data_IF_674604159096
#
_entry.id   IF_674604159096
#
_cell.length_a   1.000
_cell.length_b   1.000
_cell.length_c   1.000
_cell.angle_alpha   90.00
_cell.angle_beta   90.00
_cell.angle_gamma   90.00
#
_symmetry.space_group_name_H-M   'P 1'
#
loop_
_entity.id
_entity.type
_entity.pdbx_description
1 polymer ?
#
# COMPACT_ATOMS: atom_id res chain seq x y z
N UNK A 1 20.10 13.85 -22.23
CA UNK A 1 19.89 14.51 -21.17
C UNK A 1 19.88 13.63 -20.05
N UNK A 2 20.10 13.90 -18.71
CA UNK A 2 20.43 13.10 -17.31
C UNK A 2 19.36 13.53 -16.30
N UNK A 3 18.72 12.90 -16.14
CA UNK A 3 17.85 13.23 -14.79
C UNK A 3 18.49 12.98 -13.93
N UNK A 4 18.62 13.31 -12.64
CA UNK A 4 18.74 13.01 -11.30
C UNK A 4 17.45 13.00 -10.20
N UNK A 5 17.04 12.04 -10.09
CA UNK A 5 15.93 12.10 -9.12
C UNK A 5 16.71 11.73 -7.57
N UNK A 6 16.30 12.62 -6.58
CA UNK A 6 17.11 12.40 -5.22
C UNK A 6 16.15 12.12 -4.48
N UNK A 7 16.06 11.59 -3.49
CA UNK A 7 15.25 11.02 -2.53
C UNK A 7 15.96 10.89 -0.96
N UNK A 8 15.69 11.87 -0.32
CA UNK A 8 16.03 11.77 1.31
C UNK A 8 15.05 10.27 2.23
N UNK A 9 15.84 9.49 2.03
CA UNK A 9 15.11 8.22 2.77
C UNK A 9 15.49 7.14 3.63
N UNK A 10 15.37 7.78 5.11
CA UNK A 10 16.04 7.29 6.63
C UNK A 10 16.10 5.99 6.52
N UNK A 11 15.12 5.22 5.63
CA UNK A 11 15.30 4.04 6.28
C UNK A 11 16.51 3.00 5.64
N UNK A 12 16.77 1.99 6.25
CA UNK A 12 18.42 1.03 5.73
C UNK A 12 18.24 -0.11 5.23
N UNK A 13 16.88 -0.26 5.06
CA UNK A 13 16.73 -1.62 4.37
C UNK A 13 16.83 -1.37 2.59
N UNK A 14 17.07 -0.26 2.12
CA UNK A 14 16.84 0.41 0.51
C UNK A 14 15.62 -0.32 0.14
N UNK A 15 14.55 -0.10 0.52
CA UNK A 15 13.73 -0.51 -0.15
C UNK A 15 12.67 0.27 -1.55
N UNK A 16 13.40 1.38 -1.06
CA UNK A 16 13.07 2.43 -2.07
C UNK A 16 13.61 2.35 -3.65
N UNK A 17 15.37 1.81 -3.33
CA UNK A 17 16.01 0.91 -4.75
C UNK A 17 15.46 0.16 -5.14
N UNK A 18 14.90 -0.39 -4.69
CA UNK A 18 14.11 -1.63 -5.33
C UNK A 18 13.11 -1.33 -6.29
N UNK A 19 12.37 -0.15 -5.74
CA UNK A 19 11.07 -0.18 -6.91
C UNK A 19 11.59 0.93 -7.94
N UNK A 20 12.80 2.03 -7.82
CA UNK A 20 13.54 2.97 -8.64
C UNK A 20 14.35 1.64 -9.62
N UNK A 21 14.85 0.60 -8.94
CA UNK A 21 15.71 -0.32 -10.49
C UNK A 21 14.24 -0.95 -11.00
N UNK A 22 12.97 -1.81 -10.19
CA UNK A 22 12.03 -2.25 -11.29
C UNK A 22 11.73 -1.26 -12.21
N UNK A 23 11.27 -0.23 -11.63
CA UNK A 23 10.62 0.43 -12.50
C UNK A 23 11.89 1.17 -13.85
N UNK A 24 12.77 1.70 -13.33
CA UNK A 24 13.99 1.68 -14.54
C UNK A 24 14.86 0.61 -15.58
N UNK A 25 14.32 -0.37 -15.06
CA UNK A 25 14.43 -1.48 -15.85
C UNK A 25 13.36 -1.91 -17.00
N UNK A 26 12.07 -1.29 -16.55
CA UNK A 26 11.04 -1.51 -17.39
C UNK A 26 10.98 -0.65 -18.60
N UNK A 27 11.49 0.65 -18.19
CA UNK A 27 11.62 1.85 -19.15
C UNK A 27 12.85 2.34 -20.32
N UNK A 28 13.46 1.01 -19.89
CA UNK A 28 14.68 0.51 -20.88
C UNK A 28 15.70 1.74 -21.26
N UNK A 29 15.85 2.59 -20.66
CA UNK A 29 16.56 3.90 -20.63
C UNK A 29 17.61 2.96 -19.76
N UNK A 30 19.03 3.97 -20.23
CA UNK A 30 20.37 4.08 -19.44
C UNK A 30 19.96 4.19 -18.23
N UNK A 31 20.52 3.73 -16.73
CA UNK A 31 20.13 4.49 -15.47
C UNK A 31 21.64 3.86 -14.39
N UNK A 32 21.43 4.50 -13.52
CA UNK A 32 22.25 3.92 -12.51
C UNK A 32 21.69 4.15 -11.42
N UNK A 33 21.92 3.68 -10.17
CA UNK A 33 21.33 4.33 -9.06
C UNK A 33 22.36 4.53 -7.68
N UNK A 34 22.31 5.38 -6.82
CA UNK A 34 23.75 5.70 -6.17
C UNK A 34 23.20 5.98 -4.96
N UNK A 35 24.21 5.59 -3.82
CA UNK A 35 23.66 5.98 -2.05
C UNK A 35 24.67 6.68 -1.61
N UNK A 36 24.12 8.40 -1.14
CA UNK A 36 25.32 8.52 0.08
C UNK A 36 24.41 8.98 1.03
N UNK A 37 25.14 8.32 2.40
CA UNK A 37 24.50 8.32 3.51
C UNK A 37 23.08 8.54 3.33
N UNK A 38 21.83 8.69 4.02
CA UNK A 38 20.53 8.74 3.86
C UNK A 38 19.64 9.52 2.24
N UNK A 39 20.73 9.58 1.33
CA UNK A 39 20.14 10.24 0.04
C UNK A 39 20.11 8.96 -0.81
N UNK A 40 19.15 8.15 -1.74
CA UNK A 40 19.28 7.71 -2.31
C UNK A 40 19.20 8.42 -4.57
N UNK A 41 19.94 8.94 -5.05
CA UNK A 41 19.59 9.01 -6.33
C UNK A 41 19.55 8.05 -7.30
N UNK A 42 18.24 8.27 -7.76
CA UNK A 42 17.91 7.54 -9.34
C UNK A 42 18.39 8.55 -10.77
N UNK A 43 19.41 7.98 -11.31
CA UNK A 43 19.88 8.70 -12.69
C UNK A 43 19.33 7.88 -13.77
N UNK A 44 18.51 9.04 -14.57
CA UNK A 44 18.31 8.24 -15.99
C UNK A 44 18.70 9.64 -16.81
N UNK A 45 18.99 8.41 -18.05
CA UNK A 45 19.41 9.16 -19.27
C UNK A 45 18.74 9.29 -20.39
N UNK A 46 18.14 10.02 -21.44
CA UNK A 46 17.32 10.40 -22.07
C UNK A 46 17.54 11.44 -23.27
N UNK A 47 16.15 11.00 -24.31
CA UNK A 47 15.59 12.60 -24.98
C UNK A 47 14.41 13.00 -23.74
N UNK A 48 14.54 14.46 -23.73
CA UNK A 48 13.21 15.12 -23.72
C UNK A 48 11.99 14.21 -23.08
N UNK A 49 11.22 13.80 -24.24
CA UNK A 49 10.00 13.15 -24.34
C UNK A 49 9.96 11.74 -23.41
N UNK A 50 11.39 10.94 -23.61
CA UNK A 50 11.38 9.62 -23.14
C UNK A 50 11.98 9.72 -21.89
N UNK A 51 11.96 10.57 -20.76
CA UNK A 51 12.02 11.41 -19.65
C UNK A 51 10.73 11.71 -18.97
N UNK A 52 10.16 12.39 -19.88
CA UNK A 52 8.84 12.95 -19.59
C UNK A 52 7.90 11.79 -19.28
N UNK A 53 7.82 11.07 -20.50
CA UNK A 53 7.05 9.46 -20.50
C UNK A 53 7.57 8.96 -19.11
N UNK A 54 8.89 8.86 -18.99
CA UNK A 54 9.49 7.68 -17.35
C UNK A 54 8.98 8.13 -16.25
N UNK A 55 8.85 9.55 -15.76
CA UNK A 55 8.10 10.47 -15.15
C UNK A 55 6.77 9.99 -15.00
N UNK A 56 5.92 9.76 -16.25
CA UNK A 56 4.38 10.26 -16.28
C UNK A 56 3.81 8.46 -15.75
N UNK A 57 4.54 7.36 -16.35
CA UNK A 57 4.13 6.51 -16.71
C UNK A 57 5.12 5.58 -15.14
N UNK A 58 6.00 5.89 -14.96
CA UNK A 58 6.69 4.97 -14.02
C UNK A 58 7.43 5.16 -12.47
N UNK A 59 7.45 6.61 -12.48
CA UNK A 59 7.53 7.31 -11.39
C UNK A 59 6.36 7.55 -10.35
N UNK A 60 5.22 7.64 -11.18
CA UNK A 60 3.93 7.52 -9.94
C UNK A 60 3.49 6.21 -9.62
N UNK A 61 4.12 4.86 -10.25
CA UNK A 61 3.92 3.97 -9.42
C UNK A 61 4.56 3.26 -8.43
N UNK A 62 5.59 4.50 -7.88
CA UNK A 62 6.90 3.72 -6.82
C UNK A 62 6.21 4.12 -5.57
N UNK A 63 5.82 3.06 -4.72
CA UNK A 63 5.13 3.40 -3.47
C UNK A 63 5.83 4.61 -2.47
N UNK A 64 5.04 5.41 -1.80
CA UNK A 64 5.26 6.36 -1.26
C UNK A 64 5.59 5.44 0.13
N UNK A 65 6.86 6.10 1.22
CA UNK A 65 6.82 5.74 2.35
C UNK A 65 7.01 6.50 3.44
N UNK A 66 6.61 6.24 4.64
CA UNK A 66 6.87 7.07 5.86
C UNK A 66 8.38 7.49 6.17
N UNK A 67 9.46 6.75 5.36
CA UNK A 67 10.31 7.06 5.80
C UNK A 67 11.39 8.09 4.49
N UNK A 68 10.23 8.22 3.59
CA UNK A 68 10.58 9.40 2.59
C UNK A 68 10.36 10.73 2.65
N UNK A 69 11.34 11.38 3.29
CA UNK A 69 11.35 12.92 3.71
C UNK A 69 11.08 14.13 2.87
N UNK A 70 12.04 13.95 1.74
CA UNK A 70 12.32 14.80 0.73
C UNK A 70 12.19 14.48 -0.62
N UNK A 71 12.21 14.48 -1.53
CA UNK A 71 12.87 14.27 -2.85
C UNK A 71 12.46 15.28 -3.89
N UNK A 72 13.74 15.51 -4.90
CA UNK A 72 13.97 16.68 -5.95
C UNK A 72 14.13 16.02 -7.13
N UNK A 73 14.06 16.73 -8.13
CA UNK A 73 13.95 16.08 -9.67
C UNK A 73 15.45 17.52 -9.85
N UNK A 74 16.71 17.41 -10.26
CA UNK A 74 17.73 17.67 -11.12
C UNK A 74 18.26 17.23 -12.29
N UNK A 75 18.37 18.61 -12.96
CA UNK A 75 19.45 17.92 -13.96
C UNK A 75 20.78 18.10 -14.28
N UNK A 76 21.44 17.18 -14.92
CA UNK A 76 22.89 16.77 -14.73
C UNK A 76 23.58 16.31 -15.68
N UNK A 77 25.19 16.61 -15.75
CA UNK A 77 26.02 16.54 -16.73
C UNK A 77 26.47 15.30 -16.62
N UNK A 78 26.52 14.12 -15.68
CA UNK A 78 27.40 12.96 -15.75
C UNK A 78 26.06 12.35 -14.97
N UNK A 79 26.05 10.90 -15.07
CA UNK A 79 25.72 9.55 -14.17
C UNK A 79 27.10 9.06 -13.32
N UNK A 80 26.48 8.90 -11.92
CA UNK A 80 27.22 8.66 -10.87
C UNK A 80 27.18 6.65 -11.33
N UNK A 81 28.27 6.07 -10.88
CA UNK A 81 28.08 4.70 -11.22
C UNK A 81 27.62 4.36 -9.82
N UNK A 82 27.03 3.02 -10.18
CA UNK A 82 26.46 2.68 -9.00
C UNK A 82 27.39 1.97 -7.72
N UNK A 83 26.81 1.99 -6.54
CA UNK A 83 27.54 2.03 -5.59
C UNK A 83 26.67 1.44 -4.44
N UNK A 84 25.64 0.71 -5.04
CA UNK A 84 24.48 0.07 -4.14
C UNK A 84 23.96 -1.64 -4.41
N UNK A 85 24.38 -2.82 -3.93
CA UNK A 85 23.21 -3.24 -3.97
C UNK A 85 21.82 -3.27 -4.07
N UNK A 86 21.64 -3.58 -5.14
CA UNK A 86 19.21 -3.55 -5.33
C UNK A 86 18.85 -4.77 -4.18
N UNK A 87 18.38 -4.85 -2.97
CA UNK A 87 17.92 -5.83 -2.07
C UNK A 87 16.91 -6.68 -3.22
N UNK A 88 17.26 -7.89 -2.42
CA UNK A 88 15.96 -8.53 -3.04
C UNK A 88 14.97 -8.89 -2.14
N UNK A 89 13.90 -8.84 -2.27
CA UNK A 89 12.42 -8.50 -2.11
C UNK A 89 11.15 -9.26 -2.19
N UNK A 90 10.82 -9.81 -1.28
CA UNK A 90 9.95 -10.85 -1.06
C UNK A 90 8.74 -10.17 -0.30
N UNK A 91 8.01 -8.91 -0.50
CA UNK A 91 7.32 -8.42 0.39
C UNK A 91 5.66 -8.71 -0.32
N UNK A 92 4.71 -9.30 0.28
CA UNK A 92 3.48 -8.94 -0.60
C UNK A 92 2.31 -7.78 -0.41
N UNK A 93 3.13 -6.60 0.36
CA UNK A 93 2.41 -5.24 0.55
C UNK A 93 2.29 -5.13 -1.05
N UNK A 94 0.47 -4.72 -0.51
CA UNK A 94 0.10 -3.39 -1.92
C UNK A 94 0.59 -2.30 -2.24
N UNK A 95 1.04 -2.13 -3.73
CA UNK A 95 1.41 -1.20 -3.96
C UNK A 95 0.72 -0.50 -5.18
N UNK A 96 0.91 0.83 -5.34
CA UNK A 96 0.44 1.19 -6.57
C UNK A 96 -0.24 0.84 -7.53
N UNK A 97 0.87 0.10 -8.34
CA UNK A 97 0.90 -0.67 -9.37
C UNK A 97 -0.52 -1.49 -9.33
N UNK A 98 -0.89 -2.35 -7.97
CA UNK A 98 -1.54 -3.30 -7.85
C UNK A 98 -2.75 -2.56 -7.84
N UNK A 99 -2.99 -1.60 -7.23
CA UNK A 99 -5.03 -0.76 -6.66
C UNK A 99 -4.76 -0.36 -8.28
N UNK A 100 -4.14 -0.02 -9.04
CA UNK A 100 -4.00 0.59 -10.24
C UNK A 100 -4.43 -0.76 -11.03
N UNK A 101 -3.90 -2.01 -10.99
CA UNK A 101 -4.25 -2.78 -12.32
C UNK A 101 -5.77 -3.30 -11.69
N UNK A 102 -6.11 -3.45 -10.56
CA UNK A 102 -7.56 -3.78 -9.75
C UNK A 102 -7.88 -3.07 -10.21
N UNK A 103 -8.25 -1.74 -10.21
CA UNK A 103 -8.88 -0.76 -10.54
C UNK A 103 -9.13 -0.70 -12.22
N UNK A 104 -8.59 -1.36 -12.82
CA UNK A 104 -8.77 -0.80 -14.51
C UNK A 104 -9.01 -2.57 -14.73
N UNK A 105 -9.62 -3.14 -13.66
CA UNK A 105 -9.84 -4.63 -14.53
C UNK A 105 -8.51 -5.30 -14.81
N UNK A 106 -7.36 -5.26 -15.03
CA UNK A 106 -6.35 -6.08 -15.25
C UNK A 106 -6.34 -7.45 -15.28
N UNK A 107 -5.73 -8.20 -16.02
CA UNK A 107 -5.14 -9.95 -14.97
C UNK A 107 -4.38 -9.91 -14.60
N UNK A 108 -3.38 -9.09 -14.21
CA UNK A 108 -2.11 -9.26 -13.27
C UNK A 108 -2.49 -8.05 -12.32
N UNK A 109 -2.46 -9.10 -11.16
CA UNK A 109 -2.62 -8.43 -9.90
C UNK A 109 -1.71 -8.53 -8.85
N UNK A 110 -0.82 -9.40 -9.27
CA UNK A 110 1.20 -9.28 -8.67
C UNK A 110 1.69 -8.21 -8.66
N UNK A 111 1.61 -7.90 -7.25
CA UNK A 111 3.24 -6.53 -7.06
C UNK A 111 4.27 -7.05 -7.30
N UNK A 112 5.30 -5.92 -7.43
CA UNK A 112 6.62 -5.83 -8.13
C UNK A 112 7.39 -7.21 -7.59
N UNK A 113 6.96 -7.52 -6.54
CA UNK A 113 7.61 -8.84 -5.83
C UNK A 113 7.28 -10.33 -6.26
N UNK A 114 6.59 -10.07 -7.65
CA UNK A 114 5.44 -11.25 -8.16
C UNK A 114 4.94 -12.09 -7.10
N UNK A 115 4.36 -11.53 -6.01
CA UNK A 115 3.55 -11.90 -5.33
C UNK A 115 1.73 -11.37 -5.29
N UNK A 116 1.07 -12.07 -5.47
CA UNK A 116 -0.60 -12.15 -5.67
C UNK A 116 -0.85 -11.62 -3.99
N UNK A 117 -0.84 -12.56 -3.02
CA UNK A 117 -1.34 -11.90 -1.71
C UNK A 117 -0.72 -13.19 -0.73
N UNK A 118 -0.43 -12.95 0.36
CA UNK A 118 -0.23 -13.59 1.30
C UNK A 118 -1.22 -14.14 2.22
N UNK A 119 -2.26 -13.73 2.23
CA UNK A 119 -3.47 -14.15 2.72
C UNK A 119 -4.25 -15.51 2.55
N UNK A 120 -4.13 -16.53 4.01
CA UNK A 120 -4.93 -17.91 4.44
C UNK A 120 -6.44 -17.20 4.86
N UNK A 121 -7.38 -17.74 4.75
CA UNK A 121 -8.63 -17.65 5.14
C UNK A 121 -9.23 -19.22 5.50
N UNK A 122 -9.92 -18.69 6.92
CA UNK A 122 -10.45 -19.84 7.32
C UNK A 122 -11.23 -19.94 6.94
N UNK A 123 -11.50 -21.60 6.16
CA UNK A 123 -13.14 -22.19 5.60
C UNK A 123 -13.30 -23.91 6.15
N UNK A 124 -14.36 -23.91 6.95
CA UNK A 124 -14.64 -25.11 7.45
C UNK A 124 -13.44 -25.89 8.22
N UNK A 125 -12.83 -24.83 9.13
CA UNK A 125 -11.79 -25.42 9.69
C UNK A 125 -10.19 -26.00 8.99
N UNK A 126 -10.29 -25.26 7.82
CA UNK A 126 -9.26 -25.53 7.30
C UNK A 126 -8.17 -24.09 6.60
N UNK A 127 -7.38 -23.88 6.49
CA UNK A 127 -6.74 -22.45 5.82
C UNK A 127 -6.27 -22.76 4.41
N UNK A 128 -7.31 -22.33 3.53
CA UNK A 128 -7.22 -21.92 2.13
C UNK A 128 -6.15 -20.76 1.94
N UNK A 129 -5.59 -21.06 1.09
CA UNK A 129 -4.38 -19.63 0.36
C UNK A 129 -5.06 -19.40 -0.80
N UNK A 130 -5.00 -18.02 -0.60
CA UNK A 130 -5.60 -16.73 -1.88
C UNK A 130 -4.66 -17.07 -2.70
N UNK A 131 -5.22 -17.20 -3.86
CA UNK A 131 -4.51 -17.51 -5.22
C UNK A 131 -5.62 -16.16 -6.53
N UNK A 132 -5.04 -16.56 -7.60
CA UNK A 132 -5.28 -15.66 -9.02
C UNK A 132 -6.79 -16.12 -8.99
N UNK A 133 -6.94 -17.52 -9.04
CA UNK A 133 -8.43 -18.48 -9.31
C UNK A 133 -9.37 -18.38 -8.25
N UNK A 134 -9.40 -18.36 -6.86
CA UNK A 134 -9.81 -18.55 -5.67
C UNK A 134 -10.63 -16.84 -5.34
N UNK A 135 -9.30 -16.19 -5.62
CA UNK A 135 -10.03 -14.80 -4.63
C UNK A 135 -11.14 -14.63 -5.30
N UNK A 136 -11.96 -14.25 -5.61
CA UNK A 136 -13.09 -13.81 -6.02
C UNK A 136 -14.25 -14.36 -5.49
N UNK A 137 -14.06 -15.79 -5.25
CA UNK A 137 -15.28 -16.69 -5.14
C UNK A 137 -15.20 -16.48 -3.38
N UNK A 138 -13.41 -16.43 -3.09
CA UNK A 138 -13.57 -16.33 -1.39
C UNK A 138 -13.90 -14.57 -0.97
N UNK A 139 -13.82 -13.68 -1.86
CA UNK A 139 -14.28 -12.47 -1.49
C UNK A 139 -15.81 -12.33 -1.08
N UNK A 140 -16.34 -13.08 -2.43
CA UNK A 140 -18.09 -13.31 -2.29
C UNK A 140 -18.53 -14.12 -0.97
N UNK A 141 -18.11 -14.89 -0.56
CA UNK A 141 -18.30 -16.14 0.60
C UNK A 141 -17.72 -14.71 2.09
N UNK A 142 -16.62 -14.09 1.61
CA UNK A 142 -16.41 -13.43 3.06
C UNK A 142 -17.17 -11.79 3.00
N UNK A 143 -17.84 -11.50 2.28
CA UNK A 143 -18.77 -10.51 2.20
C UNK A 143 -19.81 -10.74 2.94
N UNK A 144 -20.39 -11.77 2.11
CA UNK A 144 -21.61 -12.83 2.59
C UNK A 144 -21.23 -12.73 4.55
N UNK A 145 -20.63 -13.34 4.84
CA UNK A 145 -20.57 -13.54 6.34
C UNK A 145 -20.12 -12.30 7.12
N UNK A 146 -19.60 -11.30 6.50
CA UNK A 146 -19.39 -10.51 7.13
C UNK A 146 -20.78 -9.02 7.41
N UNK A 147 -21.22 -9.16 6.13
CA UNK A 147 -22.59 -8.68 5.94
C UNK A 147 -23.94 -9.27 7.00
N UNK A 148 -23.68 -10.75 7.21
CA UNK A 148 -24.55 -11.18 8.23
C UNK A 148 -24.29 -11.05 9.94
N UNK A 149 -23.14 -10.56 9.80
CA UNK A 149 -22.02 -9.39 11.11
C UNK A 149 -21.08 -10.67 11.52
N UNK A 150 -20.90 -12.02 10.59
CA UNK A 150 -20.19 -13.08 10.79
C UNK A 150 -18.99 -12.52 10.98
N UNK A 151 -18.02 -12.68 11.85
CA UNK A 151 -16.98 -13.17 12.06
C UNK A 151 -16.02 -13.81 11.17
N UNK A 152 -14.76 -13.30 10.16
CA UNK A 152 -14.06 -14.22 9.07
C UNK A 152 -12.62 -14.15 10.15
N UNK A 153 -12.30 -15.44 9.95
CA UNK A 153 -10.53 -15.73 10.41
C UNK A 153 -10.09 -15.39 9.08
N UNK A 154 -8.88 -14.29 9.27
CA UNK A 154 -7.70 -14.58 8.26
C UNK A 154 -6.16 -15.01 8.89
N UNK A 155 -5.02 -15.36 7.77
CA UNK A 155 -4.20 -15.44 8.90
C UNK A 155 -3.18 -15.23 7.34
N UNK A 156 -2.18 -14.31 7.65
CA UNK A 156 -0.88 -13.83 7.19
C UNK A 156 0.66 -14.19 7.92
N UNK A 157 2.01 -13.96 7.82
CA UNK A 157 3.00 -14.33 8.02
C UNK A 157 3.26 -14.24 9.36
N UNK A 158 2.61 -12.84 9.98
CA UNK A 158 2.62 -12.83 11.41
C UNK A 158 1.72 -13.43 12.12
N UNK A 159 0.50 -14.20 11.65
CA UNK A 159 -0.76 -14.82 12.68
C UNK A 159 -1.05 -14.65 12.10
N UNK A 160 -2.47 -15.17 13.27
CA UNK A 160 -4.26 -15.18 12.60
C UNK A 160 -4.58 -14.05 13.11
N UNK A 161 -5.83 -13.40 12.52
CA UNK A 161 -6.76 -11.88 12.33
C UNK A 161 -7.79 -11.98 12.26
N UNK A 162 -8.84 -11.72 13.06
CA UNK A 162 -9.85 -11.96 12.71
C UNK A 162 -11.01 -10.78 12.22
N UNK A 163 -11.73 -10.43 11.26
CA UNK A 163 -12.23 -9.43 11.10
C UNK A 163 -13.23 -9.27 11.19
N UNK A 164 -14.42 -8.37 11.86
CA UNK A 164 -15.84 -8.28 12.29
C UNK A 164 -16.13 -6.82 11.24
N UNK A 165 -17.35 -6.83 11.25
CA UNK A 165 -18.18 -5.18 10.48
C UNK A 165 -18.79 -4.59 11.09
N UNK A 166 -18.58 -3.53 10.99
CA UNK A 166 -18.81 -2.46 11.93
C UNK A 166 -17.17 -1.70 12.61
N UNK A 167 -17.87 -0.53 13.57
CA UNK A 167 -16.44 -0.05 14.41
C UNK A 167 -16.82 -0.75 16.11
N UNK A 168 -15.94 -1.66 16.13
CA UNK A 168 -15.96 -1.96 17.43
C UNK A 168 -14.20 -1.26 18.04
N UNK A 169 -14.68 -0.64 19.12
CA UNK A 169 -13.61 -0.01 20.27
C UNK A 169 -12.69 -0.96 20.81
N UNK A 170 -13.64 -2.29 21.25
CA UNK A 170 -12.71 -3.47 22.05
C UNK A 170 -11.58 -4.52 20.78
N UNK A 171 -11.57 -3.90 19.76
CA UNK A 171 -10.63 -4.41 18.33
C UNK A 171 -9.29 -3.69 18.57
N UNK A 172 -8.14 -4.29 18.17
CA UNK A 172 -6.85 -3.81 18.21
C UNK A 172 -6.35 -2.81 17.47
N UNK A 173 -7.41 -2.35 16.51
CA UNK A 173 -7.75 -1.30 15.20
C UNK A 173 -8.82 -1.57 14.63
N UNK A 174 -9.29 -0.61 13.90
CA UNK A 174 -10.27 -0.59 12.59
C UNK A 174 -9.51 -0.79 11.20
N UNK A 175 -9.99 -0.88 10.43
CA UNK A 175 -9.82 -0.61 8.95
C UNK A 175 -11.15 -0.36 8.30
N UNK A 176 -10.54 0.71 7.50
CA UNK A 176 -11.95 1.89 6.97
C UNK A 176 -11.98 0.78 5.45
N UNK A 177 -13.49 0.57 4.94
CA UNK A 177 -13.69 0.31 3.40
C UNK A 177 -12.89 0.93 2.77
N UNK A 178 -12.95 2.07 3.06
CA UNK A 178 -12.52 3.35 1.74
C UNK A 178 -12.09 4.64 2.66
N UNK A 179 -11.32 5.00 2.13
CA UNK A 179 -10.70 6.88 2.26
C UNK A 179 -11.72 7.70 2.94
N UNK A 180 -12.46 7.62 2.43
CA UNK A 180 -14.08 8.50 2.02
C UNK A 180 -14.91 7.96 3.66
N UNK A 181 -14.61 6.58 3.59
CA UNK A 181 -15.49 6.24 5.14
C UNK A 181 -15.16 7.14 6.42
N UNK A 182 -13.46 6.72 6.43
CA UNK A 182 -12.37 6.88 7.86
C UNK A 182 -13.32 8.55 8.31
N UNK A 183 -13.84 9.64 7.52
CA UNK A 183 -13.50 10.64 7.89
C UNK A 183 -15.30 11.13 8.57
N UNK A 184 -16.15 9.81 8.27
CA UNK A 184 -17.04 9.41 9.01
C UNK A 184 -16.94 9.57 10.58
N UNK A 185 -16.20 8.75 10.96
CA UNK A 185 -15.86 8.35 12.76
C UNK A 185 -14.48 9.29 13.10
N UNK A 186 -13.48 9.30 12.07
CA UNK A 186 -12.06 10.18 12.51
C UNK A 186 -11.89 11.31 11.60
N UNK A 187 -10.72 12.09 12.76
CA UNK A 187 -10.44 13.27 11.95
C UNK A 187 -9.11 13.11 10.93
N UNK A 188 -8.86 13.58 10.08
CA UNK A 188 -8.21 12.64 8.71
C UNK A 188 -7.53 14.31 8.20
N UNK A 189 -6.23 14.83 8.52
CA UNK A 189 -5.45 15.08 8.14
C UNK A 189 -4.34 14.97 6.94
N UNK A 190 -3.80 15.59 6.03
CA UNK A 190 -2.89 15.26 4.67
C UNK A 190 -1.70 14.52 5.12
N UNK A 191 -1.11 14.59 6.85
CA UNK A 191 -0.15 13.81 6.75
C UNK A 191 -0.78 12.23 7.17
N UNK A 192 -2.02 12.10 7.86
CA UNK A 192 -2.77 11.00 7.92
C UNK A 192 -2.60 10.28 6.71
N UNK A 193 -3.31 10.87 5.62
CA UNK A 193 -3.36 9.80 4.79
C UNK A 193 -2.09 9.33 4.12
N UNK A 194 -1.33 10.51 3.85
CA UNK A 194 -0.07 9.91 3.14
C UNK A 194 0.15 8.93 3.91
N UNK A 195 0.39 8.70 5.59
CA UNK A 195 0.75 8.24 6.37
C UNK A 195 -0.09 6.44 6.03
N UNK A 196 -1.54 6.35 6.29
CA UNK A 196 -2.27 5.44 5.71
C UNK A 196 -2.13 4.85 4.11
N UNK A 197 -1.35 5.67 3.42
CA UNK A 197 -1.87 5.10 1.82
C UNK A 197 -0.08 4.84 2.01
N UNK A 198 0.81 5.14 2.58
CA UNK A 198 2.42 3.95 2.83
C UNK A 198 2.68 2.74 2.30
N UNK A 199 3.60 2.80 1.83
CA UNK A 199 4.05 1.43 1.25
C UNK A 199 3.44 0.22 3.00
N UNK A 200 4.30 1.33 3.94
CA UNK A 200 3.92 0.30 5.27
C UNK A 200 2.71 0.21 5.89
N UNK A 201 2.09 1.22 5.66
CA UNK A 201 0.71 1.03 6.33
C UNK A 201 0.56 1.03 7.95
N UNK A 202 1.29 2.08 8.33
CA UNK A 202 1.25 2.03 9.62
C UNK A 202 -0.11 1.97 10.63
N UNK A 203 -0.40 1.46 11.71
CA UNK A 203 -1.32 1.84 12.89
C UNK A 203 -1.31 3.37 13.04
N UNK A 204 -2.54 4.20 12.85
CA UNK A 204 -2.47 5.74 13.41
C UNK A 204 -3.68 5.78 14.33
N UNK A 205 -3.06 6.23 15.30
CA UNK A 205 -4.08 6.51 16.70
C UNK A 205 -4.35 7.66 16.18
N UNK A 206 -6.25 7.82 15.92
CA UNK A 206 -6.60 8.73 15.21
C UNK A 206 -8.04 9.64 16.06
N UNK A 207 -7.81 10.97 15.83
CA UNK A 207 -8.78 11.23 17.14
C UNK A 207 -10.63 11.13 16.36
N UNK A 208 -11.32 10.93 17.07
CA UNK A 208 -12.07 10.73 16.40
C UNK A 208 -13.42 12.27 16.30
N UNK A 209 -14.05 12.47 15.28
CA UNK A 209 -14.57 13.59 15.09
C UNK A 209 -15.80 13.63 16.19
N UNK A 210 -16.11 15.06 16.65
CA UNK A 210 -16.92 15.45 17.39
C UNK A 210 -18.06 15.48 17.14
N UNK A 211 -19.07 14.80 15.99
CA UNK A 211 -20.42 14.72 15.51
C UNK A 211 -20.44 13.37 15.60
N UNK A 212 -19.70 12.30 15.64
CA UNK A 212 -19.86 10.80 15.78
C UNK A 212 -19.77 10.24 17.30
N UNK A 213 -19.00 11.32 17.80
CA UNK A 213 -19.05 10.79 19.58
C UNK A 213 -20.30 11.62 20.38
N UNK A 214 -21.17 12.97 19.36
CA UNK A 214 -22.63 12.95 20.10
C UNK A 214 -23.42 11.91 19.39
N UNK A 215 -23.14 10.98 18.31
CA UNK A 215 -24.13 10.30 18.08
C UNK A 215 -24.35 8.64 18.74
N UNK A 216 -23.07 8.35 19.28
CA UNK A 216 -22.41 7.13 20.14
C UNK A 216 -22.00 7.49 21.56
N UNK A 217 -22.84 6.68 22.32
CA UNK A 217 -22.39 7.10 23.72
C UNK A 217 -21.47 6.23 24.11
N UNK A 218 -20.22 6.56 24.82
CA UNK A 218 -19.08 5.80 25.68
C UNK A 218 -17.97 5.54 24.79
N UNK A 219 -18.29 5.97 23.69
CA UNK A 219 -17.07 6.17 22.74
C UNK A 219 -15.57 6.53 22.75
N UNK A 220 -14.18 6.11 22.52
CA UNK A 220 -13.19 6.87 22.86
C UNK A 220 -13.00 7.88 22.79
N UNK A 221 -12.48 8.89 22.75
CA UNK A 221 -11.51 10.24 21.77
C UNK A 221 -10.76 9.66 21.10
N UNK A 222 -9.99 9.15 20.92
CA UNK A 222 -8.82 8.24 19.56
C UNK A 222 -9.26 6.99 20.05
N UNK A 223 -8.70 6.00 18.43
CA UNK A 223 -9.13 5.04 18.29
C UNK A 223 -7.99 4.81 16.88
N UNK A 224 -7.30 3.86 17.52
CA UNK A 224 -6.45 2.87 15.98
C UNK A 224 -7.12 2.77 15.04
N UNK A 225 -6.16 3.02 13.36
CA UNK A 225 -6.90 3.00 12.44
C UNK A 225 -5.76 2.58 11.62
N UNK A 226 -5.85 1.12 10.38
CA UNK A 226 -5.02 0.90 9.59
C UNK A 226 -5.37 0.81 8.48
N UNK A 227 -4.86 0.64 7.35
CA UNK A 227 -5.27 1.03 6.02
C UNK A 227 -4.78 -0.63 5.59
N UNK A 228 -5.16 -1.34 4.35
CA UNK A 228 -5.30 -2.70 4.05
C UNK A 228 -3.47 -2.51 3.67
N UNK A 229 -2.79 -3.52 3.81
CA UNK A 229 -1.27 -4.09 4.05
C UNK A 229 -1.30 -4.60 2.84
N UNK A 230 -2.09 -5.49 2.35
CA UNK A 230 -2.28 -6.90 1.43
C UNK A 230 -3.31 -6.43 0.44
N UNK A 231 -3.09 -7.66 -0.79
CA UNK A 231 -3.92 -6.93 -2.11
C UNK A 231 -5.39 -7.71 -1.77
N UNK A 232 -5.40 -8.87 -1.19
CA UNK A 232 -6.80 -9.14 -1.10
C UNK A 232 -7.96 -8.73 0.41
N UNK A 233 -7.47 -8.57 1.45
CA UNK A 233 -7.81 -7.46 2.11
C UNK A 233 -8.18 -6.11 1.36
N UNK A 234 -7.28 -5.53 0.53
CA UNK A 234 -7.47 -4.26 -0.09
C UNK A 234 -9.20 -4.62 -0.69
N UNK A 235 -8.73 -5.90 -1.59
CA UNK A 235 -10.36 -5.88 -2.61
C UNK A 235 -11.32 -6.67 -1.34
N UNK A 236 -10.94 -6.94 -0.67
CA UNK A 236 -12.20 -7.35 0.38
C UNK A 236 -12.84 -6.31 0.92
N UNK A 237 -12.25 -5.06 1.14
CA UNK A 237 -12.76 -3.59 1.77
C UNK A 237 -13.26 -3.20 0.53
N UNK A 238 -12.98 -3.12 -0.23
CA UNK A 238 -13.48 -2.55 -1.54
C UNK A 238 -14.88 -2.92 -1.71
N UNK A 239 -14.97 -4.55 -2.15
CA UNK A 239 -16.21 -5.35 -1.89
C UNK A 239 -17.26 -5.37 -0.87
N UNK A 240 -16.82 -4.64 0.31
CA UNK A 240 -17.41 -4.60 1.43
C UNK A 240 -18.25 -3.23 0.85
N UNK A 241 -17.61 -2.13 0.53
CA UNK A 241 -17.70 -0.61 0.80
C UNK A 241 -19.13 -0.32 -0.41
N UNK A 242 -18.61 -1.29 -1.68
CA UNK A 242 -19.76 -1.67 -2.44
C UNK A 242 -20.92 -2.01 -1.98
N UNK A 243 -21.20 -2.63 -0.71
CA UNK A 243 -22.51 -2.65 -0.26
C UNK A 243 -22.74 -1.67 0.85
N UNK A 244 -22.38 -0.79 0.34
CA UNK A 244 -22.53 0.28 1.83
C UNK A 244 -22.19 0.19 3.34
N UNK A 245 -20.65 -1.04 3.53
CA UNK A 245 -20.34 -1.22 4.89
C UNK A 245 -18.95 -0.09 4.71
N UNK A 246 -18.95 0.39 5.65
CA UNK A 246 -18.01 1.35 5.71
C UNK A 246 -17.18 1.55 7.21
#
# INVERSE_FOLDING_TARGET
MILEFKFNYINKTNLLAYFLDFYAKKSKLPYSIYKENDVISLFVEGKEEELLKFSDEWMILIPNSVFLTKSEVLVVDEMKESNLEIPSLKLPNLTPNVVKNYVNHSDSLENECGIFSEISVLLDGEFVEVNETNYKELIKTLVLNLTHNQAVVLKDKNGEFILKNGLEFDSDFVMPTSFKSVEKAFIMDEKSYIALSSYEKPVLNLKLNAIFRQNNKNVPAFFDVKAASDFFVFALLDALYGESVN
#
